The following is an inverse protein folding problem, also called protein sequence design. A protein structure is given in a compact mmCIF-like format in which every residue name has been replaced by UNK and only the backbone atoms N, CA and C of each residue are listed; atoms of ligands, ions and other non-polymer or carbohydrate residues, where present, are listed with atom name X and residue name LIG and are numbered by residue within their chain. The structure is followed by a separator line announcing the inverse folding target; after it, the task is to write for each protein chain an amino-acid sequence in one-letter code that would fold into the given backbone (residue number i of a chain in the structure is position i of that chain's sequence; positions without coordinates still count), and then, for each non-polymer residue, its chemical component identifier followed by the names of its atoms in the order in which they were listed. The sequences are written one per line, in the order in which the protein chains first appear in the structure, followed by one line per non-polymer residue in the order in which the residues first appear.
data_IF_204854486546
#
_entry.id   IF_204854486546
#
_cell.length_a   1.000
_cell.length_b   1.000
_cell.length_c   1.000
_cell.angle_alpha   90.00
_cell.angle_beta   90.00
_cell.angle_gamma   90.00
#
_symmetry.space_group_name_H-M   'P 1'
#
loop_
_entity.id
_entity.type
_entity.pdbx_description
1 polymer ?
#
# COMPACT_ATOMS: atom_id res chain seq x y z
N UNK A 1 26.00 23.00 -10.46
CA UNK A 1 24.47 21.67 -10.16
C UNK A 1 25.42 20.99 -11.27
N UNK A 2 25.94 19.55 -10.95
CA UNK A 2 26.26 18.41 -12.14
C UNK A 2 24.60 17.63 -12.54
N UNK A 3 24.67 18.11 -13.81
CA UNK A 3 23.94 16.90 -14.55
C UNK A 3 23.77 15.59 -14.12
N UNK A 4 24.50 14.96 -13.61
CA UNK A 4 24.30 13.47 -13.35
C UNK A 4 23.72 13.39 -12.81
N UNK A 5 23.63 14.39 -10.99
CA UNK A 5 23.34 15.01 -9.78
C UNK A 5 21.57 15.11 -10.62
N UNK A 6 21.34 15.74 -11.13
CA UNK A 6 19.85 16.04 -11.70
C UNK A 6 19.63 14.46 -12.09
N UNK A 7 19.92 14.07 -13.12
CA UNK A 7 19.47 12.35 -13.56
C UNK A 7 19.26 11.90 -12.90
N UNK A 8 20.19 11.56 -11.64
CA UNK A 8 20.03 10.07 -10.29
C UNK A 8 18.91 10.81 -9.87
N UNK A 9 18.76 12.36 -9.36
CA UNK A 9 17.78 12.77 -8.21
C UNK A 9 16.07 12.36 -9.14
N UNK A 10 16.29 12.42 -10.57
CA UNK A 10 14.56 12.32 -11.35
C UNK A 10 14.74 10.51 -11.38
N UNK A 11 15.97 9.80 -11.84
CA UNK A 11 15.22 8.44 -11.80
C UNK A 11 15.00 8.16 -10.73
N UNK A 12 15.40 8.50 -9.33
CA UNK A 12 14.70 8.40 -8.10
C UNK A 12 13.17 8.47 -7.61
N UNK A 13 13.30 9.46 -8.07
CA UNK A 13 11.97 10.31 -8.26
C UNK A 13 11.02 9.19 -8.78
N UNK A 14 10.94 9.27 -9.89
CA UNK A 14 10.28 8.48 -11.17
C UNK A 14 10.09 7.12 -10.59
N UNK A 15 11.02 6.54 -9.84
CA UNK A 15 10.65 5.10 -9.55
C UNK A 15 10.11 4.89 -8.45
N UNK A 16 10.10 5.82 -7.12
CA UNK A 16 9.13 5.55 -6.23
C UNK A 16 7.73 6.01 -6.67
N UNK A 17 7.65 7.08 -7.81
CA UNK A 17 5.90 7.38 -8.24
C UNK A 17 5.56 6.12 -8.62
N UNK A 18 6.36 5.32 -9.13
CA UNK A 18 5.94 3.88 -10.05
C UNK A 18 5.19 2.64 -9.17
N UNK A 19 6.19 2.55 -8.15
CA UNK A 19 5.94 2.19 -7.13
C UNK A 19 4.40 2.47 -6.70
N UNK A 20 4.15 3.33 -5.95
CA UNK A 20 2.71 3.61 -5.73
C UNK A 20 1.99 3.70 -6.57
N UNK A 21 2.11 4.15 -8.07
CA UNK A 21 0.89 3.96 -9.04
C UNK A 21 0.73 2.46 -9.51
N UNK A 22 1.81 1.50 -9.16
CA UNK A 22 1.33 -0.16 -9.49
C UNK A 22 0.69 -0.59 -7.96
N UNK A 23 0.50 -0.14 -6.93
CA UNK A 23 0.13 -0.59 -5.47
C UNK A 23 0.34 -1.73 -5.20
N UNK A 24 1.94 -1.65 -5.01
CA UNK A 24 2.59 -2.60 -4.69
C UNK A 24 2.69 -3.32 -3.31
N UNK A 25 2.81 -2.67 -2.20
CA UNK A 25 2.30 -2.38 -0.97
C UNK A 25 1.05 -2.81 -0.70
N UNK A 26 0.34 -3.97 -0.79
CA UNK A 26 -1.19 -4.94 -0.53
C UNK A 26 -0.30 -5.75 0.68
N UNK A 27 -1.76 -5.61 1.79
CA UNK A 27 -1.73 -6.20 2.84
C UNK A 27 -1.84 -7.73 2.63
N UNK A 28 -1.21 -8.79 3.34
CA UNK A 28 -1.27 -10.06 2.33
C UNK A 28 -2.60 -11.09 3.50
N UNK A 29 -3.12 -11.76 3.37
CA UNK A 29 -4.05 -12.81 3.94
C UNK A 29 -3.66 -12.71 5.50
N UNK A 30 -4.69 -12.44 6.33
CA UNK A 30 -3.93 -12.60 8.08
C UNK A 30 -3.43 -11.70 8.58
N UNK A 31 -2.95 -10.37 7.76
CA UNK A 31 -2.66 -9.09 8.31
C UNK A 31 -3.28 -8.17 9.08
N UNK A 32 -2.79 -7.58 9.44
CA UNK A 32 -3.64 -6.41 10.38
C UNK A 32 -4.08 -5.39 9.00
N UNK A 33 -5.44 -4.95 9.27
CA UNK A 33 -5.99 -3.84 8.23
C UNK A 33 -6.61 -2.89 9.13
N UNK A 34 -6.44 -1.40 8.18
CA UNK A 34 -7.21 -0.55 8.54
C UNK A 34 -8.91 -0.94 8.23
N UNK A 35 -9.50 -0.51 8.83
CA UNK A 35 -11.83 -0.45 8.42
C UNK A 35 -12.00 0.31 7.77
N UNK A 36 -11.17 1.95 8.14
CA UNK A 36 -11.69 2.71 6.80
C UNK A 36 -11.13 2.57 5.37
N UNK A 37 -10.20 1.81 5.36
CA UNK A 37 -9.46 1.65 4.18
C UNK A 37 -8.33 2.69 3.92
N UNK A 38 -7.91 3.35 5.24
CA UNK A 38 -6.40 4.59 5.10
C UNK A 38 -4.91 3.68 5.03
N UNK A 39 -4.17 4.76 4.82
CA UNK A 39 -2.63 4.50 4.62
C UNK A 39 -1.73 3.11 4.61
N UNK A 40 -2.55 1.84 5.30
CA UNK A 40 -1.40 0.98 5.58
C UNK A 40 -2.15 0.20 4.30
N UNK A 41 -2.83 0.18 3.61
CA UNK A 41 -2.91 -0.35 1.91
C UNK A 41 -4.03 -1.37 2.00
N UNK A 42 -4.69 -1.43 0.72
CA UNK A 42 -5.44 -2.67 0.78
C UNK A 42 -5.12 -3.71 0.87
N UNK A 43 -6.33 -4.99 0.84
CA UNK A 43 -5.57 -6.00 1.23
C UNK A 43 -5.41 -6.90 -0.17
N UNK A 44 -4.23 -7.70 -0.25
CA UNK A 44 -4.06 -8.20 -1.70
C UNK A 44 -4.90 -9.12 -2.12
N UNK A 45 -5.20 -9.46 -1.77
CA UNK A 45 -6.70 -10.65 -2.27
C UNK A 45 -7.97 -10.11 -0.96
N UNK A 46 -9.13 -10.21 -1.12
CA UNK A 46 -10.04 -10.35 -0.76
C UNK A 46 -10.05 -8.80 -0.37
N UNK A 47 -11.36 -8.41 1.27
CA UNK A 47 -11.73 -7.50 2.40
C UNK A 47 -10.47 -7.38 3.75
N UNK A 48 -11.08 -6.18 4.39
CA UNK A 48 -10.47 -6.36 5.67
C UNK A 48 -11.98 -6.81 6.61
N UNK A 49 -11.36 -7.79 7.17
CA UNK A 49 -12.32 -8.18 7.78
C UNK A 49 -12.65 -7.19 9.35
N UNK A 50 -13.32 -6.48 9.64
CA UNK A 50 -13.21 -6.13 10.52
C UNK A 50 -14.97 -5.87 12.13
N UNK A 51 -14.91 -5.35 13.59
CA UNK A 51 -16.20 -5.48 14.09
C UNK A 51 -16.42 -4.47 13.86
N UNK A 52 -17.97 -3.88 13.77
CA UNK A 52 -18.31 -2.26 13.65
C UNK A 52 -17.67 -2.05 14.89
N UNK A 53 -17.31 -0.34 14.69
CA UNK A 53 -16.85 0.27 15.80
C UNK A 53 -15.36 0.41 16.24
N UNK A 54 -14.31 -1.02 15.68
CA UNK A 54 -13.10 -1.13 15.64
C UNK A 54 -12.64 -0.37 14.15
N UNK A 55 -11.35 0.20 14.98
CA UNK A 55 -10.76 1.26 13.35
C UNK A 55 -9.70 -0.12 12.83
N UNK A 56 -9.45 -1.17 13.21
CA UNK A 56 -8.56 -2.72 13.12
C UNK A 56 -9.50 -3.51 12.24
N UNK A 57 -8.80 -4.60 11.70
CA UNK A 57 -9.54 -5.53 11.09
C UNK A 57 -8.24 -6.30 10.68
N UNK A 58 -8.68 -7.62 9.91
CA UNK A 58 -7.62 -9.08 9.14
C UNK A 58 -7.70 -8.99 7.85
N UNK A 59 -6.90 -8.87 7.10
CA UNK A 59 -7.30 -9.15 5.84
C UNK A 59 -7.86 -10.70 5.39
N UNK A 60 -8.80 -10.83 5.09
CA UNK A 60 -9.78 -12.37 4.61
C UNK A 60 -10.31 -12.34 2.97
N UNK A 61 -10.12 -13.35 2.57
CA UNK A 61 -10.32 -13.63 1.13
C UNK A 61 -11.93 -13.66 1.09
N UNK A 62 -11.75 -13.38 -0.39
CA UNK A 62 -13.46 -14.49 -0.57
C UNK A 62 -13.90 -15.35 -0.49
N UNK A 63 -14.18 -16.52 0.29
CA UNK A 63 -14.64 -17.81 0.00
C UNK A 63 -15.32 -18.04 -0.93
#
# INVERSE_FOLDING_TARGET
MNKLFAISVIIVVLSVFLNVALGVDCIPDGELCWSDGSYLGKCCEGFCFYIKGNDFGTCTKFD
#
